data_IF_685439290566
#
_entry.id   IF_685439290566
#
_cell.length_a   1.000
_cell.length_b   1.000
_cell.length_c   1.000
_cell.angle_alpha   90.00
_cell.angle_beta   90.00
_cell.angle_gamma   90.00
#
_symmetry.space_group_name_H-M   'P 1'
#
loop_
_entity.id
_entity.type
_entity.pdbx_description
1 polymer ?
#
# COMPACT_ATOMS: atom_id res chain seq x y z
N UNK A 1 -14.86 -67.75 26.76
CA UNK A 1 -15.84 -68.43 27.68
C UNK A 1 -16.34 -66.85 28.43
N UNK A 2 -17.67 -67.01 27.91
CA UNK A 2 -19.23 -65.97 28.97
C UNK A 2 -19.85 -64.97 27.71
N UNK A 3 -20.90 -65.93 27.40
CA UNK A 3 -21.55 -65.07 27.01
C UNK A 3 -22.58 -64.71 27.95
N UNK A 4 -23.30 -63.50 27.86
CA UNK A 4 -24.38 -63.23 28.25
C UNK A 4 -25.13 -61.99 27.26
N UNK A 5 -26.21 -62.05 26.77
CA UNK A 5 -27.33 -62.30 26.19
C UNK A 5 -28.29 -60.96 26.47
N UNK A 6 -29.18 -60.63 25.59
CA UNK A 6 -30.00 -59.95 25.50
C UNK A 6 -31.29 -59.57 26.39
N UNK A 7 -31.65 -58.49 26.55
CA UNK A 7 -32.78 -57.96 26.68
C UNK A 7 -33.78 -56.85 25.67
N UNK A 8 -34.37 -57.25 24.87
CA UNK A 8 -34.90 -56.73 24.46
C UNK A 8 -36.56 -55.98 25.34
N UNK A 9 -36.60 -54.71 25.72
CA UNK A 9 -37.88 -54.18 25.70
C UNK A 9 -38.87 -53.18 24.86
N UNK A 10 -39.66 -53.85 24.34
CA UNK A 10 -40.65 -52.32 23.42
C UNK A 10 -41.48 -51.57 24.55
N UNK A 11 -41.38 -50.19 24.49
CA UNK A 11 -42.77 -49.34 25.19
C UNK A 11 -43.61 -48.10 24.09
N UNK A 12 -44.30 -49.01 23.50
CA UNK A 12 -45.42 -47.84 22.84
C UNK A 12 -46.15 -46.83 23.70
N UNK A 13 -45.96 -45.59 23.27
CA UNK A 13 -46.85 -44.66 23.46
C UNK A 13 -46.43 -43.22 23.57
N UNK A 14 -46.84 -42.42 22.85
CA UNK A 14 -48.32 -41.77 22.50
C UNK A 14 -47.99 -40.51 21.55
N UNK A 15 -48.83 -40.09 20.46
CA UNK A 15 -48.70 -38.95 20.30
C UNK A 15 -48.71 -37.76 21.12
N UNK A 16 -47.85 -36.49 21.05
CA UNK A 16 -47.81 -35.03 21.10
C UNK A 16 -47.46 -34.44 20.47
N UNK A 17 -48.31 -33.66 19.82
CA UNK A 17 -48.34 -32.58 19.02
C UNK A 17 -48.14 -31.53 18.92
N UNK A 18 -47.18 -31.19 19.62
CA UNK A 18 -46.68 -29.80 19.89
C UNK A 18 -46.04 -28.85 18.86
N UNK A 19 -47.20 -28.29 18.00
CA UNK A 19 -46.16 -26.76 17.09
C UNK A 19 -45.71 -25.91 17.74
N UNK A 20 -44.23 -26.70 18.25
CA UNK A 20 -43.25 -25.03 18.62
C UNK A 20 -43.07 -24.69 17.24
N UNK A 21 -43.27 -23.17 16.67
CA UNK A 21 -42.97 -22.34 15.94
C UNK A 21 -41.05 -22.23 15.64
N UNK A 22 -40.92 -22.71 14.41
CA UNK A 22 -39.68 -22.50 14.08
C UNK A 22 -39.14 -21.09 14.19
N UNK A 23 -38.54 -20.79 14.98
CA UNK A 23 -38.13 -19.64 15.16
C UNK A 23 -36.54 -19.58 14.04
N UNK A 24 -36.72 -19.59 12.91
CA UNK A 24 -35.86 -18.92 11.64
C UNK A 24 -34.73 -17.83 12.66
N UNK A 25 -33.51 -18.68 13.15
CA UNK A 25 -32.76 -17.29 12.96
C UNK A 25 -32.21 -17.32 11.60
N UNK A 26 -32.73 -16.65 10.95
CA UNK A 26 -31.99 -15.79 10.14
C UNK A 26 -31.22 -15.08 10.80
N UNK A 27 -29.81 -15.43 10.69
CA UNK A 27 -28.32 -14.55 10.79
C UNK A 27 -28.99 -13.34 9.93
N UNK A 28 -29.23 -12.15 10.50
CA UNK A 28 -28.75 -10.96 9.45
C UNK A 28 -27.89 -10.57 9.07
N UNK A 29 -27.86 -11.05 7.85
CA UNK A 29 -27.00 -10.20 7.33
C UNK A 29 -26.43 -8.97 7.72
N UNK A 30 -25.48 -8.43 7.78
CA UNK A 30 -24.93 -7.26 8.46
C UNK A 30 -25.08 -6.59 7.38
N UNK A 31 -26.14 -5.10 7.07
CA UNK A 31 -26.20 -4.90 5.54
C UNK A 31 -24.78 -3.68 5.60
N UNK A 32 -23.52 -3.92 4.92
CA UNK A 32 -22.57 -3.17 5.16
C UNK A 32 -23.31 -1.46 5.13
N UNK A 33 -23.23 -0.79 5.87
CA UNK A 33 -23.28 0.88 6.11
C UNK A 33 -23.61 1.91 4.44
N UNK A 34 -24.30 2.42 4.33
CA UNK A 34 -23.88 3.35 3.07
C UNK A 34 -23.00 4.33 3.46
N UNK A 35 -22.73 4.79 2.30
CA UNK A 35 -21.55 5.79 2.66
C UNK A 35 -21.91 7.23 2.68
N UNK A 36 -20.99 8.11 3.84
CA UNK A 36 -21.76 8.74 4.27
C UNK A 36 -20.33 9.77 4.34
N UNK A 37 -19.61 9.62 3.38
CA UNK A 37 -18.21 10.47 3.08
C UNK A 37 -18.60 10.81 1.86
N UNK A 38 -18.45 12.16 0.96
CA UNK A 38 -18.88 12.63 -0.20
C UNK A 38 -17.87 13.58 -0.59
N UNK A 39 -17.47 14.12 0.29
CA UNK A 39 -16.34 15.10 0.25
C UNK A 39 -15.23 15.68 1.56
N UNK A 40 -14.06 16.40 1.70
CA UNK A 40 -12.86 16.49 2.14
C UNK A 40 -13.96 17.05 3.59
N UNK A 41 -14.39 18.24 4.01
CA UNK A 41 -15.47 18.53 4.67
C UNK A 41 -16.50 17.66 5.24
N UNK A 42 -16.84 16.51 4.80
CA UNK A 42 -17.05 15.23 5.60
C UNK A 42 -16.63 14.06 6.72
N UNK A 43 -15.36 14.76 6.59
CA UNK A 43 -13.97 13.71 7.26
C UNK A 43 -14.06 14.15 8.90
N UNK A 44 -15.12 15.21 9.35
CA UNK A 44 -14.92 14.92 10.90
C UNK A 44 -15.78 14.31 11.75
N UNK A 45 -15.93 13.58 12.57
CA UNK A 45 -16.39 12.34 13.15
C UNK A 45 -16.44 11.79 12.20
N UNK A 46 -15.47 11.11 11.33
CA UNK A 46 -15.69 9.89 10.77
C UNK A 46 -14.61 8.84 11.39
N UNK A 47 -14.85 7.41 10.67
CA UNK A 47 -13.92 6.03 11.28
C UNK A 47 -13.14 6.34 9.88
N UNK A 48 -11.97 6.74 9.69
CA UNK A 48 -10.73 7.01 8.48
C UNK A 48 -9.81 5.76 8.61
N UNK A 49 -9.57 5.32 7.50
CA UNK A 49 -8.65 3.88 7.25
C UNK A 49 -7.83 4.26 6.69
N UNK A 50 -6.02 4.30 7.17
CA UNK A 50 -4.59 4.82 6.35
C UNK A 50 -4.02 3.67 6.61
N UNK A 51 -2.85 3.73 5.89
CA UNK A 51 -1.43 2.59 6.10
C UNK A 51 -0.80 3.66 7.01
N UNK A 52 -0.09 2.59 8.23
CA UNK A 52 0.37 3.36 9.31
C UNK A 52 1.91 3.95 8.59
N UNK A 53 2.08 5.40 9.31
CA UNK A 53 3.36 5.56 8.73
C UNK A 53 3.45 6.65 7.31
N UNK A 54 2.41 6.19 6.74
CA UNK A 54 2.47 7.07 5.80
C UNK A 54 1.86 8.13 5.84
N UNK A 55 2.23 9.59 4.90
CA UNK A 55 1.49 11.23 4.68
C UNK A 55 0.21 11.02 4.53
N UNK A 56 -0.84 9.95 4.30
CA UNK A 56 -2.44 9.51 4.55
C UNK A 56 -2.72 9.47 6.14
N UNK A 57 -1.81 8.70 7.01
CA UNK A 57 -2.00 8.68 8.56
C UNK A 57 -1.71 10.13 9.24
N UNK A 58 -0.57 10.73 8.04
CA UNK A 58 -0.19 12.17 8.98
C UNK A 58 -1.31 12.74 8.99
N UNK A 59 -2.05 13.37 7.60
CA UNK A 59 -3.31 14.05 7.35
C UNK A 59 -4.45 13.55 8.18
N UNK A 60 -4.32 12.57 7.85
CA UNK A 60 -5.79 11.96 8.71
C UNK A 60 -5.75 12.46 10.14
N UNK A 61 -4.44 12.01 11.18
CA UNK A 61 -4.63 12.43 12.39
C UNK A 61 -5.31 13.81 12.76
N UNK A 62 -4.90 14.69 11.93
CA UNK A 62 -5.56 16.27 11.84
C UNK A 62 -6.89 16.43 12.46
N UNK A 63 -7.28 15.09 11.53
CA UNK A 63 -9.25 15.01 11.93
C UNK A 63 -9.32 14.46 13.45
N UNK A 64 -8.51 14.18 14.10
CA UNK A 64 -8.93 13.54 15.62
C UNK A 64 -9.05 14.32 16.52
N UNK A 65 -8.66 15.79 16.00
CA UNK A 65 -8.92 17.07 16.91
C UNK A 65 -10.03 17.53 16.81
N UNK A 66 -11.14 16.76 15.21
CA UNK A 66 -12.92 17.32 15.25
C UNK A 66 -13.25 15.85 15.21
N UNK A 67 -12.93 15.23 16.00
CA UNK A 67 -13.33 13.57 16.72
C UNK A 67 -13.54 12.14 15.66
N UNK A 68 -13.17 12.32 14.96
CA UNK A 68 -12.58 11.46 13.96
C UNK A 68 -11.50 10.01 14.65
N UNK A 69 -11.85 9.14 13.92
CA UNK A 69 -11.17 7.56 14.66
C UNK A 69 -10.14 7.66 13.49
N UNK A 70 -8.87 7.44 13.54
CA UNK A 70 -7.96 6.78 12.57
C UNK A 70 -7.33 5.30 13.02
N UNK A 71 -8.20 4.89 12.02
CA UNK A 71 -7.64 2.95 11.77
C UNK A 71 -6.29 2.86 11.53
N UNK A 72 -5.55 1.99 11.38
CA UNK A 72 -4.01 2.22 11.23
C UNK A 72 -3.77 0.32 10.73
N UNK A 73 -3.65 0.54 9.39
CA UNK A 73 -2.90 -1.26 8.86
C UNK A 73 -1.73 -0.69 8.52
N UNK A 74 -1.25 -1.52 8.49
CA UNK A 74 -0.02 -2.49 8.34
C UNK A 74 0.00 -2.14 6.36
N UNK A 75 -1.26 -2.34 5.66
CA UNK A 75 -1.26 -2.73 4.33
C UNK A 75 -2.39 -1.68 3.70
N UNK A 76 -2.38 -0.83 3.15
CA UNK A 76 -3.63 -0.27 2.29
C UNK A 76 -4.47 -1.09 1.98
N UNK A 77 -3.57 -2.31 1.67
CA UNK A 77 -4.69 -3.67 0.87
C UNK A 77 -5.80 -3.72 2.42
N UNK A 78 -5.86 -4.21 3.68
CA UNK A 78 -6.10 -4.00 4.91
C UNK A 78 -7.13 -2.85 5.23
N UNK A 79 -6.72 -1.72 4.76
CA UNK A 79 -7.51 -0.60 5.31
C UNK A 79 -8.93 -0.55 4.25
N UNK A 80 -8.50 -1.07 2.99
CA UNK A 80 -9.86 -0.95 2.08
C UNK A 80 -10.10 -2.18 1.98
N UNK A 81 -10.02 -3.05 2.43
CA UNK A 81 -10.97 -4.34 3.42
C UNK A 81 -11.57 -4.28 4.08
N UNK A 82 -11.34 -3.63 5.38
CA UNK A 82 -11.88 -2.60 6.45
C UNK A 82 -12.96 -1.90 5.71
N UNK A 83 -12.93 -0.82 4.62
CA UNK A 83 -13.98 -0.19 4.05
C UNK A 83 -14.73 -0.95 3.46
N UNK A 84 -14.53 -2.14 3.07
CA UNK A 84 -15.90 -3.01 1.71
C UNK A 84 -16.53 -3.57 3.62
N UNK A 85 -15.80 -3.74 4.35
CA UNK A 85 -16.68 -4.27 5.57
C UNK A 85 -17.73 -3.68 6.29
N UNK A 86 -17.29 -2.07 5.83
CA UNK A 86 -17.84 -1.03 6.86
C UNK A 86 -17.54 -0.42 8.11
N UNK A 87 -16.40 -0.73 8.58
CA UNK A 87 -15.35 -0.92 9.50
C UNK A 87 -14.80 0.39 9.53
N UNK A 88 -14.08 1.04 8.39
CA UNK A 88 -14.24 2.18 8.62
C UNK A 88 -14.72 3.07 6.64
N UNK A 89 -15.40 4.28 7.50
CA UNK A 89 -16.05 5.26 6.05
C UNK A 89 -15.48 5.25 5.31
N UNK A 90 -14.47 6.01 5.46
CA UNK A 90 -13.46 5.97 4.16
C UNK A 90 -11.86 5.35 4.56
N UNK A 91 -11.24 5.68 3.42
CA UNK A 91 -9.27 5.09 3.35
C UNK A 91 -9.15 6.45 2.92
N UNK A 92 -7.65 6.98 2.95
CA UNK A 92 -7.11 8.22 2.36
C UNK A 92 -5.63 7.49 1.81
N UNK A 93 -5.76 7.60 0.73
CA UNK A 93 -4.30 6.56 0.20
C UNK A 93 -3.77 7.80 -1.10
N UNK A 94 -2.80 6.96 -1.80
CA UNK A 94 -2.31 7.95 -2.78
C UNK A 94 -3.53 7.50 -3.97
N UNK A 95 -3.84 8.15 -5.00
CA UNK A 95 -4.26 8.12 -6.21
C UNK A 95 -4.14 6.78 -7.05
N UNK A 96 -2.52 6.69 -7.35
CA UNK A 96 -2.70 5.55 -8.23
C UNK A 96 -2.89 3.81 -7.62
N UNK A 97 -2.58 4.18 -6.26
CA UNK A 97 -3.00 2.33 -5.68
C UNK A 97 -4.40 2.59 -5.46
N UNK A 98 -4.89 3.53 -5.12
CA UNK A 98 -6.03 3.89 -5.27
C UNK A 98 -6.85 3.27 -6.27
N UNK A 99 -6.57 3.97 -7.90
CA UNK A 99 -7.33 3.43 -8.76
C UNK A 99 -6.91 1.65 -9.05
N UNK A 100 -5.87 1.25 -8.73
CA UNK A 100 -5.68 -0.19 -9.03
C UNK A 100 -6.49 -0.92 -7.69
N UNK A 101 -6.76 -0.53 -6.62
CA UNK A 101 -7.56 -0.83 -5.77
C UNK A 101 -9.49 -1.13 -6.70
N UNK A 102 -9.86 0.28 -6.67
CA UNK A 102 -10.80 0.35 -7.68
C UNK A 102 -11.19 -0.62 -8.68
N UNK A 103 -10.09 -0.59 -9.62
CA UNK A 103 -9.99 -1.48 -10.57
C UNK A 103 -10.45 -2.80 -10.15
N UNK A 104 -10.26 -3.42 -9.32
CA UNK A 104 -10.78 -4.65 -8.82
C UNK A 104 -11.62 -4.63 -7.37
N UNK A 105 -12.22 -3.64 -7.18
CA UNK A 105 -13.50 -2.98 -6.36
C UNK A 105 -14.52 -2.73 -6.79
N UNK A 106 -15.26 -3.12 -7.43
CA UNK A 106 -15.94 -2.21 -8.28
C UNK A 106 -17.48 -1.18 -7.49
N UNK A 107 -17.37 -1.83 -6.02
CA UNK A 107 -18.10 -1.57 -4.99
C UNK A 107 -17.18 -0.24 -4.28
N UNK A 108 -16.44 -0.10 -4.84
CA UNK A 108 -15.61 1.36 -4.38
C UNK A 108 -15.38 2.57 -5.12
N UNK A 109 -15.16 3.43 -5.25
CA UNK A 109 -15.03 4.32 -5.71
C UNK A 109 -14.02 5.77 -5.13
N UNK A 110 -13.31 6.37 -5.83
CA UNK A 110 -12.80 7.43 -5.63
C UNK A 110 -13.34 9.06 -5.61
N UNK A 111 -12.92 9.82 -4.63
CA UNK A 111 -13.99 11.05 -4.42
C UNK A 111 -13.09 11.62 -5.45
N UNK A 112 -13.69 12.61 -6.58
CA UNK A 112 -13.39 13.67 -7.55
C UNK A 112 -11.82 14.69 -6.86
N UNK A 113 -12.16 15.45 -5.65
CA UNK A 113 -11.47 16.26 -4.51
C UNK A 113 -10.27 15.46 -4.86
N UNK A 114 -8.96 16.40 -4.98
CA UNK A 114 -7.59 15.96 -4.81
C UNK A 114 -7.31 16.07 -2.92
N UNK A 115 -6.95 15.74 -2.50
CA UNK A 115 -7.11 15.91 -0.91
C UNK A 115 -5.53 16.39 -0.62
N UNK A 116 -4.41 15.73 -1.13
CA UNK A 116 -3.26 16.75 -1.37
C UNK A 116 -2.19 16.53 -2.46
N UNK A 117 -1.23 17.03 -2.65
CA UNK A 117 -0.25 16.89 -3.71
C UNK A 117 1.03 16.80 -3.05
N UNK A 118 2.06 15.57 -3.81
CA UNK A 118 3.26 15.19 -3.10
C UNK A 118 3.98 15.07 -3.92
N UNK A 119 5.62 14.90 -3.56
CA UNK A 119 6.27 14.63 -4.45
C UNK A 119 7.36 13.77 -3.72
N UNK A 120 7.61 12.52 -4.49
CA UNK A 120 8.10 11.08 -3.76
C UNK A 120 9.62 11.25 -4.29
N UNK A 121 10.42 10.79 -3.46
CA UNK A 121 11.82 10.95 -3.24
C UNK A 121 12.71 9.73 -2.62
N UNK A 122 13.74 9.06 -3.13
CA UNK A 122 14.29 8.11 -2.37
C UNK A 122 14.71 8.71 -1.37
N UNK A 123 14.86 8.56 -0.01
CA UNK A 123 15.34 8.43 1.02
C UNK A 123 16.90 7.31 1.65
N UNK A 124 17.78 8.15 2.07
CA UNK A 124 19.12 7.94 2.31
C UNK A 124 19.92 8.58 3.94
N UNK A 125 20.61 7.77 4.63
CA UNK A 125 20.90 8.02 5.80
C UNK A 125 21.54 9.74 5.60
N UNK A 126 21.38 10.22 7.01
CA UNK A 126 22.35 11.72 6.73
C UNK A 126 23.81 11.71 6.57
N UNK A 127 23.93 10.23 6.88
CA UNK A 127 25.68 10.39 6.96
C UNK A 127 25.83 10.24 6.19
N UNK A 128 25.31 9.71 4.70
CA UNK A 128 25.99 9.34 3.74
C UNK A 128 25.58 10.16 2.43
N UNK A 129 25.93 11.47 2.40
CA UNK A 129 26.28 12.71 1.75
C UNK A 129 26.02 12.60 0.28
N UNK A 130 27.43 11.59 0.32
CA UNK A 130 27.85 11.21 -1.32
C UNK A 130 27.02 10.27 -1.70
N UNK A 131 26.51 9.34 -1.58
CA UNK A 131 25.29 8.60 -1.89
C UNK A 131 24.05 9.89 -2.82
N UNK A 132 23.69 10.24 -1.64
CA UNK A 132 22.58 11.28 -1.79
C UNK A 132 23.05 12.45 -3.00
N UNK A 133 24.12 12.37 -3.47
CA UNK A 133 24.99 13.38 -4.56
C UNK A 133 24.93 12.14 -5.52
N UNK A 134 25.55 11.33 -5.34
CA UNK A 134 25.17 10.11 -6.47
C UNK A 134 23.85 9.71 -7.30
N UNK A 135 23.00 9.42 -6.08
CA UNK A 135 21.42 9.20 -6.62
C UNK A 135 21.00 10.34 -6.98
N UNK A 136 21.19 11.37 -6.56
CA UNK A 136 20.78 12.83 -7.87
C UNK A 136 21.37 13.06 -9.05
N UNK A 137 22.72 13.06 -9.07
CA UNK A 137 23.34 12.69 -10.39
C UNK A 137 22.88 12.09 -11.18
N UNK A 138 22.43 10.45 -11.13
CA UNK A 138 21.53 9.32 -11.64
C UNK A 138 20.07 9.58 -11.94
N UNK A 139 19.61 10.69 -11.00
CA UNK A 139 18.26 10.26 -11.36
C UNK A 139 18.17 11.65 -12.69
N UNK A 140 19.38 12.82 -12.41
CA UNK A 140 19.26 13.91 -13.33
C UNK A 140 19.30 13.20 -14.98
N UNK A 141 20.19 12.21 -14.64
CA UNK A 141 20.65 11.66 -16.24
C UNK A 141 19.54 10.59 -16.71
N UNK A 142 18.55 9.91 -15.54
CA UNK A 142 17.83 9.25 -15.81
C UNK A 142 16.13 9.78 -16.66
N UNK A 143 16.07 11.36 -16.16
CA UNK A 143 15.40 12.28 -16.03
C UNK A 143 16.02 12.86 -17.86
N UNK A 144 17.07 13.22 -17.65
CA UNK A 144 17.74 13.95 -19.22
C UNK A 144 17.47 13.06 -20.31
N UNK A 145 18.11 11.40 -20.31
CA UNK A 145 17.91 10.94 -21.32
C UNK A 145 16.42 9.96 -21.60
N UNK A 146 15.04 10.70 -20.51
CA UNK A 146 13.93 9.85 -21.07
C UNK A 146 13.51 8.79 -20.74
N UNK A 147 14.60 7.71 -19.98
CA UNK A 147 14.47 6.88 -19.27
C UNK A 147 13.62 6.84 -17.83
N UNK A 148 13.28 7.95 -16.92
CA UNK A 148 12.72 8.28 -15.65
C UNK A 148 11.25 8.15 -16.59
N UNK A 149 10.92 8.35 -17.40
CA UNK A 149 9.34 9.03 -17.88
C UNK A 149 9.08 7.81 -18.35
N UNK A 150 10.35 7.15 -19.42
CA UNK A 150 9.79 5.66 -19.79
C UNK A 150 9.16 4.72 -18.75
N UNK A 151 10.11 4.88 -17.47
CA UNK A 151 9.96 3.52 -16.56
C UNK A 151 8.53 4.11 -16.02
N UNK A 152 8.30 5.29 -15.55
CA UNK A 152 6.72 5.75 -14.95
C UNK A 152 5.44 5.43 -16.44
N UNK A 153 5.84 5.34 -17.15
CA UNK A 153 4.69 5.25 -18.73
C UNK A 153 4.51 3.99 -18.81
N UNK A 154 5.54 3.20 -18.16
CA UNK A 154 5.32 1.69 -18.66
C UNK A 154 4.44 1.18 -17.81
N UNK A 155 3.92 2.19 -16.39
CA UNK A 155 3.04 1.08 -15.25
C UNK A 155 2.20 2.46 -15.42
N UNK A 156 2.17 2.81 -15.71
CA UNK A 156 1.10 4.08 -15.63
C UNK A 156 0.06 4.91 -16.51
N UNK A 157 1.13 4.73 -17.70
CA UNK A 157 0.60 5.31 -19.34
C UNK A 157 -0.83 4.27 -19.88
N UNK A 158 -2.10 5.17 -20.04
CA UNK A 158 -2.93 4.60 -20.61
C UNK A 158 -2.80 3.46 -22.00
N UNK A 159 -2.04 4.09 -22.81
CA UNK A 159 -1.82 2.77 -24.31
C UNK A 159 -0.12 2.85 -24.01
N UNK A 160 0.54 2.85 -22.61
CA UNK A 160 2.00 2.47 -22.74
C UNK A 160 2.11 1.51 -21.79
N UNK A 161 1.24 1.37 -20.89
CA UNK A 161 1.21 0.67 -19.61
C UNK A 161 1.96 -1.41 -20.56
N UNK A 162 2.67 -1.46 -19.71
CA UNK A 162 3.74 -3.02 -19.90
C UNK A 162 4.19 -3.21 -21.67
N UNK A 163 4.59 -2.19 -22.08
CA UNK A 163 5.07 -1.86 -23.87
C UNK A 163 6.16 -1.57 -23.95
N UNK A 164 6.76 -0.61 -22.47
CA UNK A 164 8.34 0.05 -22.74
C UNK A 164 8.85 -0.65 -21.17
N UNK A 165 8.96 -2.12 -21.09
CA UNK A 165 10.12 -2.03 -19.95
C UNK A 165 11.28 -1.43 -19.91
N UNK A 166 11.53 -1.36 -18.35
CA UNK A 166 13.37 -0.84 -18.36
C UNK A 166 13.55 -2.10 -18.20
N UNK A 167 15.04 -2.31 -19.29
CA UNK A 167 16.00 -3.29 -19.12
C UNK A 167 17.14 -2.90 -18.99
N UNK A 168 17.87 -3.63 -18.41
CA UNK A 168 19.30 -3.51 -17.55
C UNK A 168 20.46 -3.56 -19.10
N UNK A 169 21.33 -2.46 -19.19
CA UNK A 169 22.14 -2.44 -20.33
C UNK A 169 22.59 -3.69 -20.02
N UNK A 170 23.73 -4.70 -21.18
CA UNK A 170 24.02 -6.10 -21.11
C UNK A 170 25.60 -6.08 -20.57
N UNK A 171 26.28 -5.04 -20.56
CA UNK A 171 27.22 -4.21 -20.39
C UNK A 171 28.17 -3.22 -19.21
N UNK A 172 26.77 -3.72 -18.79
CA UNK A 172 26.70 -2.64 -17.20
C UNK A 172 27.71 -3.57 -16.11
N UNK A 173 28.93 -3.10 -15.73
CA UNK A 173 29.55 -3.14 -14.64
C UNK A 173 29.26 -3.10 -13.22
N UNK A 174 29.08 -4.15 -12.42
CA UNK A 174 28.00 -4.13 -11.36
C UNK A 174 29.55 -4.33 -10.27
N UNK A 175 30.51 -4.18 -10.12
CA UNK A 175 31.78 -4.17 -9.55
C UNK A 175 31.66 -3.12 -8.24
N UNK A 176 31.05 -2.34 -8.37
CA UNK A 176 31.02 -1.02 -7.35
C UNK A 176 30.22 -1.31 -5.87
N UNK A 177 29.70 -2.73 -5.45
CA UNK A 177 29.18 -3.27 -4.47
C UNK A 177 27.25 -3.59 -4.44
N UNK A 178 26.92 -3.40 -4.08
CA UNK A 178 25.51 -3.53 -3.78
C UNK A 178 25.13 -2.55 -2.86
N UNK A 179 23.73 -2.28 -3.52
CA UNK A 179 23.01 -1.02 -3.48
C UNK A 179 21.63 -1.72 -2.50
N UNK A 180 21.53 -1.76 -1.08
CA UNK A 180 20.11 -1.83 -0.70
C UNK A 180 19.23 -1.50 -0.61
N UNK A 181 18.02 -1.49 -1.60
CA UNK A 181 16.94 -0.62 -1.13
C UNK A 181 15.65 -1.08 0.04
N UNK A 182 15.24 -0.63 0.80
CA UNK A 182 14.29 -0.82 1.86
C UNK A 182 13.09 -0.46 0.61
N UNK A 183 12.00 -1.12 0.88
CA UNK A 183 10.70 -0.53 0.03
C UNK A 183 9.62 -1.78 1.19
N UNK A 184 7.82 -1.54 0.70
CA UNK A 184 6.66 -2.24 1.19
C UNK A 184 6.06 -2.46 0.10
N UNK A 185 6.38 -3.74 -0.46
CA UNK A 185 6.26 -4.11 -1.97
C UNK A 185 4.57 -4.55 -1.64
N UNK A 186 3.53 -4.06 -1.58
CA UNK A 186 2.24 -4.04 -1.59
C UNK A 186 1.86 -2.55 -2.32
N UNK A 187 2.18 -1.69 -3.05
CA UNK A 187 1.65 -0.14 -3.58
C UNK A 187 1.77 -0.10 -5.20
N UNK A 188 0.99 -0.81 -5.91
CA UNK A 188 0.89 -1.14 -7.02
C UNK A 188 0.38 0.63 -7.48
N UNK A 189 1.07 1.12 -8.76
CA UNK A 189 2.15 0.14 -9.72
C UNK A 189 3.59 1.00 -8.81
N UNK A 190 3.50 1.10 -8.00
CA UNK A 190 5.22 1.81 -7.55
C UNK A 190 6.11 0.43 -7.35
N UNK A 191 5.51 0.07 -5.91
CA UNK A 191 6.14 -1.48 -6.06
C UNK A 191 5.34 -2.60 -5.37
N UNK A 192 5.06 -3.73 -6.05
CA UNK A 192 4.67 -4.69 -5.86
C UNK A 192 5.02 -6.54 -6.50
N UNK A 193 4.27 -7.35 -5.53
CA UNK A 193 4.67 -8.83 -5.69
C UNK A 193 3.74 -8.67 -7.34
N UNK A 194 4.86 -9.25 -8.18
CA UNK A 194 4.45 -9.94 -9.46
C UNK A 194 5.08 -11.22 -9.82
N UNK A 195 4.60 -12.47 -9.72
CA UNK A 195 5.45 -13.80 -9.89
C UNK A 195 6.36 -14.07 -9.15
N UNK A 196 6.27 -13.73 -7.79
CA UNK A 196 7.20 -14.04 -6.39
C UNK A 196 8.47 -12.98 -6.68
N UNK A 197 8.62 -11.88 -7.55
CA UNK A 197 9.39 -10.25 -7.86
C UNK A 197 8.89 -9.69 -8.11
N UNK A 198 9.49 -8.33 -7.28
CA UNK A 198 9.09 -7.28 -6.75
C UNK A 198 9.34 -6.23 -8.10
N UNK A 199 8.71 -5.69 -8.58
CA UNK A 199 8.46 -4.85 -9.34
C UNK A 199 7.96 -3.54 -9.71
N UNK A 200 7.36 -2.81 -10.11
CA UNK A 200 7.05 -1.46 -10.39
C UNK A 200 7.87 -0.18 -10.60
N UNK A 201 7.28 1.25 -10.68
CA UNK A 201 8.24 2.12 -11.27
C UNK A 201 9.33 2.57 -9.84
N UNK A 202 9.11 2.02 -8.71
CA UNK A 202 10.54 2.25 -7.93
C UNK A 202 11.42 1.21 -8.14
N UNK A 203 11.11 -0.13 -8.23
CA UNK A 203 11.89 -1.08 -8.26
C UNK A 203 12.58 -1.05 -9.96
N UNK A 204 12.43 -0.59 -10.94
CA UNK A 204 12.99 -0.25 -12.29
C UNK A 204 13.85 1.01 -12.01
N UNK A 205 13.30 1.91 -11.42
CA UNK A 205 14.07 3.64 -11.05
C UNK A 205 15.18 3.23 -10.19
N UNK A 206 15.01 2.43 -9.10
CA UNK A 206 16.23 1.96 -8.56
C UNK A 206 17.15 0.98 -9.12
N UNK A 207 16.35 0.28 -10.19
CA UNK A 207 17.48 -0.91 -10.73
C UNK A 207 18.13 0.24 -12.03
N UNK A 208 17.35 1.45 -12.10
CA UNK A 208 18.39 2.10 -13.26
C UNK A 208 19.23 2.79 -12.61
N UNK A 209 18.92 3.55 -11.63
CA UNK A 209 19.93 3.78 -10.75
C UNK A 209 21.20 3.66 -10.10
N UNK A 210 20.80 1.88 -9.56
CA UNK A 210 21.88 1.15 -9.42
C UNK A 210 22.84 0.67 -10.65
N UNK A 211 22.38 0.39 -11.70
CA UNK A 211 22.84 0.43 -13.26
C UNK A 211 23.95 1.60 -13.11
N UNK A 212 23.56 2.81 -13.05
CA UNK A 212 24.49 3.86 -13.28
C UNK A 212 25.26 4.11 -12.05
N UNK A 213 25.19 3.69 -11.30
CA UNK A 213 26.32 3.76 -9.86
C UNK A 213 26.90 2.70 -10.00
N UNK A 214 26.96 1.78 -10.86
CA UNK A 214 27.44 0.25 -10.87
C UNK A 214 27.76 -0.64 -10.15
N UNK A 215 26.54 -0.94 -9.31
CA UNK A 215 26.35 -1.60 -8.31
C UNK A 215 25.16 -2.39 -8.71
N UNK A 216 25.18 -3.79 -7.85
CA UNK A 216 24.07 -5.08 -8.15
C UNK A 216 23.23 -4.30 -6.75
N UNK A 217 21.61 -4.63 -7.44
CA UNK A 217 20.28 -4.04 -6.62
C UNK A 217 20.08 -5.39 -5.74
N UNK A 218 19.62 -5.17 -4.95
CA UNK A 218 19.04 -5.95 -3.70
C UNK A 218 17.94 -5.39 -3.14
N UNK A 219 16.62 -5.73 -3.26
CA UNK A 219 15.59 -5.43 -2.62
C UNK A 219 15.19 -6.15 -1.33
N UNK A 220 14.58 -4.87 -0.33
CA UNK A 220 14.33 -5.68 0.89
C UNK A 220 13.13 -5.40 1.27
N UNK A 221 11.99 -6.43 1.03
CA UNK A 221 10.38 -6.42 1.53
C UNK A 221 10.05 -5.63 3.02
N UNK A 222 9.89 -5.05 3.32
CA UNK A 222 9.21 -4.65 4.50
C UNK A 222 7.97 -3.69 4.96
N UNK A 223 7.79 -3.96 6.11
CA UNK A 223 6.37 -2.88 6.69
C UNK A 223 6.69 -1.09 6.40
N UNK A 224 6.64 -0.46 5.89
CA UNK A 224 6.55 1.13 5.48
C UNK A 224 6.49 1.90 6.45
N UNK A 225 6.23 1.57 7.58
CA UNK A 225 6.89 2.91 9.08
C UNK A 225 8.61 1.90 9.41
N UNK A 226 8.55 0.93 8.95
CA UNK A 226 9.95 0.53 9.06
C UNK A 226 10.98 0.81 8.41
N UNK A 227 10.87 1.08 7.53
CA UNK A 227 11.61 1.62 6.39
C UNK A 227 13.15 2.48 6.87
N UNK A 228 12.17 3.77 6.98
CA UNK A 228 13.37 4.43 7.60
C UNK A 228 14.52 4.31 8.77
N UNK A 229 13.83 3.63 9.59
CA UNK A 229 14.75 2.80 10.46
C UNK A 229 15.47 1.41 9.80
N UNK A 230 15.35 1.29 9.06
CA UNK A 230 16.12 0.18 7.82
C UNK A 230 17.51 1.47 7.33
N UNK A 231 17.26 2.08 7.19
CA UNK A 231 18.35 3.49 6.39
C UNK A 231 19.11 3.82 7.06
N UNK A 232 18.57 4.44 8.36
CA UNK A 232 19.25 4.67 9.64
C UNK A 232 20.04 3.92 9.88
N UNK A 233 19.81 2.52 10.44
CA UNK A 233 20.67 1.43 10.84
C UNK A 233 21.52 1.05 10.14
N UNK A 234 21.78 1.29 8.76
CA UNK A 234 22.52 0.93 7.54
C UNK A 234 22.44 -0.65 7.30
N UNK A 235 20.81 -0.85 7.93
CA UNK A 235 20.19 -2.42 6.95
C UNK A 235 20.44 -2.04 5.77
N UNK A 236 19.49 -1.00 5.45
CA UNK A 236 19.65 -0.41 3.86
C UNK A 236 20.61 0.62 3.54
N UNK A 237 20.81 0.93 1.87
CA UNK A 237 21.34 2.00 1.98
C UNK A 237 20.53 3.09 1.22
N UNK A 238 19.05 2.35 1.15
CA UNK A 238 18.19 3.36 0.46
C UNK A 238 16.91 3.02 0.62
N UNK A 239 15.94 3.96 1.00
CA UNK A 239 14.20 3.71 0.59
C UNK A 239 13.65 4.46 -0.20
N UNK A 240 12.75 3.34 -0.77
CA UNK A 240 12.20 3.62 -1.97
C UNK A 240 10.62 3.12 -2.08
N UNK A 241 9.78 3.90 -1.69
CA UNK A 241 8.48 3.20 -1.45
C UNK A 241 7.73 4.01 -1.73
N UNK A 242 7.05 4.92 -2.60
CA UNK A 242 6.51 6.09 -2.90
C UNK A 242 6.38 7.00 -1.71
N UNK A 243 7.83 7.67 -1.10
CA UNK A 243 8.02 8.18 0.07
C UNK A 243 8.29 9.67 -0.17
N UNK A 244 6.96 10.10 0.15
CA UNK A 244 6.90 11.63 0.22
C UNK A 244 7.96 12.70 1.32
N UNK A 245 8.52 13.32 1.06
CA UNK A 245 9.15 14.39 1.54
C UNK A 245 8.74 15.15 2.70
N UNK A 246 9.35 14.84 3.94
CA UNK A 246 8.14 15.77 4.80
C UNK A 246 9.08 16.26 5.85
N UNK A 247 8.78 17.20 6.53
CA UNK A 247 9.64 17.78 7.95
C UNK A 247 10.28 16.95 8.60
N UNK A 248 9.41 16.27 9.08
CA UNK A 248 9.23 15.11 10.29
C UNK A 248 10.46 13.88 9.72
N UNK A 249 10.48 13.94 8.60
CA UNK A 249 11.43 12.28 7.66
C UNK A 249 12.75 12.96 7.73
N UNK A 250 12.96 14.09 7.13
CA UNK A 250 13.75 14.93 7.31
C UNK A 250 14.25 15.59 9.00
N UNK A 251 14.22 15.07 10.04
CA UNK A 251 15.03 15.17 10.81
C UNK A 251 15.85 13.59 10.80
N UNK A 252 15.21 12.84 10.93
CA UNK A 252 15.98 11.52 10.76
C UNK A 252 16.31 11.35 9.34
N UNK A 253 16.25 11.35 8.24
CA UNK A 253 17.09 10.92 7.09
C UNK A 253 17.24 12.24 5.88
N UNK A 254 17.65 11.94 5.09
CA UNK A 254 18.11 13.24 3.62
C UNK A 254 17.25 12.29 2.59
N UNK A 255 17.12 13.43 1.80
CA UNK A 255 16.33 12.95 0.22
C UNK A 255 16.57 12.97 -0.68
N UNK A 256 16.83 12.29 -1.95
CA UNK A 256 16.91 12.94 -3.21
C UNK A 256 15.94 14.10 -3.65
N UNK A 257 16.54 14.48 -4.81
CA UNK A 257 15.54 15.00 -5.63
C UNK A 257 14.52 14.73 -5.61
N UNK A 258 12.66 14.96 -6.40
CA UNK A 258 11.59 14.27 -6.51
C UNK A 258 12.00 13.86 -7.71
N UNK A 259 11.58 12.17 -8.31
CA UNK A 259 11.59 11.61 -9.08
C UNK A 259 9.59 11.52 -9.61
N UNK A 260 9.10 11.89 -8.75
CA UNK A 260 8.04 12.17 -9.59
C UNK A 260 6.71 12.78 -8.63
N UNK A 261 5.53 13.17 -9.21
CA UNK A 261 4.26 13.66 -7.93
C UNK A 261 3.48 12.90 -7.40
N UNK A 262 2.70 12.59 -6.79
CA UNK A 262 1.47 12.19 -6.39
C UNK A 262 0.63 12.90 -5.71
N UNK A 263 -0.67 12.58 -6.01
CA UNK A 263 -1.77 12.89 -4.92
C UNK A 263 -2.30 11.87 -3.64
N UNK A 264 -2.98 12.85 -2.81
CA UNK A 264 -3.70 11.45 -1.63
C UNK A 264 -5.56 11.79 -2.40
N UNK A 265 -5.64 10.85 -2.39
CA UNK A 265 -7.76 10.74 -2.67
C UNK A 265 -8.44 10.21 -1.31
N UNK A 266 -9.46 10.14 -1.56
CA UNK A 266 -10.38 9.36 -0.49
C UNK A 266 -11.12 8.61 -1.53
N UNK A 267 -11.05 7.44 -0.96
CA UNK A 267 -11.69 6.24 -1.07
C UNK A 267 -12.86 5.77 -0.24
N UNK A 268 -14.03 5.65 -0.85
CA UNK A 268 -15.56 5.08 -0.73
C UNK A 268 -16.10 4.29 -0.94
N UNK A 269 -17.12 3.89 -0.07
CA UNK A 269 -17.77 2.58 -0.89
C UNK A 269 -19.24 3.27 -1.98
N UNK A 270 -18.96 2.68 -3.18
CA UNK A 270 -19.70 3.21 -3.97
C UNK A 270 -21.73 3.09 -3.36
N UNK A 271 -22.56 3.74 -3.83
CA UNK A 271 -23.80 3.81 -3.88
C UNK A 271 -24.48 2.39 -4.08
#
# INVERSE_FOLDING_TARGET
MKKFVVTLLAGVMALGLVACGGSSDSAAESKVPANTVHSVDDLPGKTIGVQLGTTGDIYASDYEAEGSTIERYNKGADAIQSLKQGKVDCVIIDAQPALAFVAKNPELKILEEEFALEEYAICVSKENTELTAKINDALAQLEENGTLTQIIMNYIGDDTKGTMPYESPADVDRSNGTLVMATNAAFEPYEYYENQEIVGIDADMAQAVADILGMELKIEDMEFDSIINAVTSGKADIGVAGMTITEDRLQNVDFSGPYTTATQVIVVRGE
#
